data_IF_362240822806
#
_entry.id   IF_362240822806
#
_cell.length_a   1.000
_cell.length_b   1.000
_cell.length_c   1.000
_cell.angle_alpha   90.00
_cell.angle_beta   90.00
_cell.angle_gamma   90.00
#
_symmetry.space_group_name_H-M   'P 1'
#
loop_
_entity.id
_entity.type
_entity.pdbx_description
1 polymer ?
#
# COMPACT_ATOMS: atom_id res chain seq x y z
N UNK A 1 29.72 -9.59 -4.10
CA UNK A 1 29.29 -8.44 -4.04
C UNK A 1 28.53 -8.82 -3.34
N UNK A 2 27.86 -8.91 -2.22
CA UNK A 2 27.25 -9.44 -0.98
C UNK A 2 25.68 -9.46 -1.35
N UNK A 3 24.42 -9.64 -1.08
CA UNK A 3 23.11 -9.72 -1.23
C UNK A 3 22.66 -8.18 -0.92
N UNK A 4 23.20 -8.41 0.74
CA UNK A 4 22.37 -7.03 1.77
C UNK A 4 22.81 -5.81 1.52
N UNK A 5 24.26 -5.30 0.81
CA UNK A 5 24.60 -4.17 0.50
C UNK A 5 24.10 -3.06 0.36
N UNK A 6 23.57 -3.58 -1.10
CA UNK A 6 22.24 -2.94 -1.96
C UNK A 6 20.79 -2.18 -1.17
N UNK A 7 20.17 -2.94 0.25
CA UNK A 7 19.30 -2.63 0.37
C UNK A 7 19.53 -1.62 1.84
N UNK A 8 20.86 -1.83 2.63
CA UNK A 8 21.27 -0.72 3.76
C UNK A 8 21.81 0.60 3.13
N UNK A 9 22.29 0.56 2.11
CA UNK A 9 21.98 1.60 0.94
C UNK A 9 21.40 2.46 0.01
N UNK A 10 20.23 1.41 0.17
CA UNK A 10 19.23 2.44 0.05
C UNK A 10 18.39 3.34 0.86
N UNK A 11 18.18 2.56 2.14
CA UNK A 11 17.49 3.20 2.93
C UNK A 11 17.93 4.61 3.77
N UNK A 12 19.61 4.00 3.65
CA UNK A 12 20.31 5.48 4.16
C UNK A 12 20.14 6.54 3.49
N UNK A 13 20.44 6.25 1.99
CA UNK A 13 20.36 7.56 0.94
C UNK A 13 18.78 7.84 0.65
N UNK A 14 17.91 7.43 1.02
CA UNK A 14 16.26 7.62 1.15
C UNK A 14 16.19 8.54 2.27
N UNK A 15 16.61 8.03 3.40
CA UNK A 15 16.17 8.90 4.64
C UNK A 15 17.30 10.29 4.44
N UNK A 16 18.49 10.14 4.22
CA UNK A 16 19.08 11.22 3.22
C UNK A 16 18.66 12.16 2.69
N UNK A 17 17.76 11.85 1.52
CA UNK A 17 17.55 12.73 0.66
C UNK A 17 16.25 13.31 1.22
N UNK A 18 15.40 12.49 2.54
CA UNK A 18 14.22 13.13 3.33
C UNK A 18 14.58 14.06 3.73
N UNK A 19 15.72 13.92 4.53
CA UNK A 19 16.08 14.88 5.42
C UNK A 19 16.81 16.04 4.99
N UNK A 20 16.91 16.11 3.45
CA UNK A 20 18.11 17.04 3.18
C UNK A 20 17.27 18.92 3.02
N UNK A 21 15.62 18.65 3.49
CA UNK A 21 15.19 19.84 3.29
C UNK A 21 14.85 20.74 2.15
N UNK A 22 15.11 19.30 0.90
CA UNK A 22 14.02 19.66 -0.42
C UNK A 22 12.73 19.50 -0.04
N UNK A 23 11.96 20.54 -1.01
CA UNK A 23 10.56 20.38 -1.31
C UNK A 23 9.97 19.42 -1.83
N UNK A 24 9.00 18.67 -1.57
CA UNK A 24 8.35 17.54 -2.61
C UNK A 24 8.64 17.31 -3.28
N UNK A 25 8.50 18.09 -4.55
CA UNK A 25 8.53 17.88 -5.86
C UNK A 25 9.99 17.92 -6.20
N UNK A 26 11.08 18.32 -5.36
CA UNK A 26 12.52 18.65 -5.93
C UNK A 26 12.71 17.31 -5.23
N UNK A 27 12.63 16.66 -4.02
CA UNK A 27 12.73 15.36 -3.93
C UNK A 27 12.32 14.16 -4.34
N UNK A 28 10.77 14.63 -4.92
CA UNK A 28 10.54 13.59 -6.02
C UNK A 28 11.63 13.18 -7.46
N UNK A 29 11.53 14.49 -7.61
CA UNK A 29 12.49 14.89 -8.81
C UNK A 29 13.68 13.70 -8.49
N UNK A 30 14.32 14.16 -7.38
CA UNK A 30 15.87 13.77 -6.94
C UNK A 30 15.58 11.94 -6.37
N UNK A 31 14.68 11.59 -6.31
CA UNK A 31 14.48 10.30 -5.95
C UNK A 31 14.25 8.93 -7.31
N UNK A 32 13.56 9.84 -8.93
CA UNK A 32 13.72 9.24 -9.72
C UNK A 32 15.14 9.52 -10.60
N UNK A 33 16.21 10.41 -10.40
CA UNK A 33 17.04 10.66 -10.63
C UNK A 33 17.94 9.49 -9.78
N UNK A 34 18.18 9.11 -8.88
CA UNK A 34 18.54 8.03 -8.24
C UNK A 34 18.18 7.09 -8.98
N UNK A 35 16.72 6.82 -8.99
CA UNK A 35 16.38 5.44 -9.54
C UNK A 35 16.73 5.39 -11.04
N UNK A 36 17.21 6.57 -11.60
CA UNK A 36 17.71 6.16 -13.19
C UNK A 36 19.22 5.88 -13.32
N UNK A 37 19.77 6.52 -11.85
CA UNK A 37 21.67 5.82 -11.69
C UNK A 37 21.34 4.01 -11.26
N UNK A 38 20.37 3.87 -10.60
CA UNK A 38 20.37 2.14 -9.91
C UNK A 38 20.13 1.86 -11.35
N UNK A 39 21.04 0.35 -11.12
CA UNK A 39 20.59 -0.93 -11.66
C UNK A 39 19.58 -1.58 -12.07
N UNK A 40 19.03 -1.47 -13.29
CA UNK A 40 17.72 -2.30 -13.62
C UNK A 40 17.11 -3.57 -13.22
N UNK A 41 16.27 -3.53 -11.95
CA UNK A 41 15.59 -4.99 -11.50
C UNK A 41 16.11 -4.91 -10.13
N UNK A 42 17.26 -3.74 -9.55
CA UNK A 42 17.29 -3.67 -8.15
C UNK A 42 16.36 -3.06 -7.22
N UNK A 43 16.22 -3.55 -5.84
CA UNK A 43 15.21 -3.72 -5.32
C UNK A 43 15.69 -1.97 -4.71
N UNK A 44 16.53 -1.39 -4.59
CA UNK A 44 16.96 -0.05 -5.13
C UNK A 44 16.58 0.99 -5.61
N UNK A 45 16.27 0.34 -6.96
CA UNK A 45 15.81 1.36 -8.26
C UNK A 45 13.92 1.16 -7.73
N UNK A 46 13.28 -0.06 -7.76
CA UNK A 46 11.77 0.14 -7.58
C UNK A 46 11.55 0.59 -6.19
N UNK A 47 12.19 0.60 -5.42
CA UNK A 47 12.22 1.82 -4.11
C UNK A 47 12.12 3.00 -4.22
N UNK A 48 13.52 3.61 -4.72
CA UNK A 48 13.19 5.12 -5.14
C UNK A 48 12.16 5.28 -6.02
N UNK A 49 12.09 4.64 -7.24
CA UNK A 49 10.38 4.53 -7.75
C UNK A 49 9.32 4.97 -6.68
N UNK A 50 9.03 4.02 -6.07
CA UNK A 50 7.67 4.17 -4.96
C UNK A 50 7.93 5.49 -4.33
N UNK A 51 9.15 5.38 -3.90
CA UNK A 51 9.26 7.07 -3.09
C UNK A 51 9.11 8.24 -3.79
N UNK A 52 9.83 8.15 -5.03
CA UNK A 52 8.89 8.96 -6.00
C UNK A 52 7.59 9.74 -6.50
N UNK A 53 6.95 8.04 -6.56
CA UNK A 53 5.62 8.06 -6.48
C UNK A 53 4.82 8.76 -5.56
N UNK A 54 5.31 8.23 -4.36
CA UNK A 54 4.03 9.16 -3.38
C UNK A 54 4.66 10.58 -2.63
N UNK A 55 5.88 10.85 -3.39
CA UNK A 55 6.34 12.35 -3.08
C UNK A 55 5.24 13.11 -4.40
N UNK A 56 5.33 12.61 -5.47
CA UNK A 56 4.44 12.97 -6.31
C UNK A 56 2.94 13.00 -6.22
N UNK A 57 2.35 11.72 -5.61
CA UNK A 57 1.16 12.04 -5.06
C UNK A 57 0.82 13.13 -4.37
N UNK A 58 1.61 13.28 -2.91
CA UNK A 58 1.97 14.90 -2.61
C UNK A 58 1.84 16.14 -2.62
N UNK A 59 2.25 15.83 -4.25
CA UNK A 59 2.50 17.17 -5.00
C UNK A 59 1.16 17.36 -5.84
N UNK A 60 0.55 16.74 -5.56
CA UNK A 60 -1.11 16.42 -6.62
C UNK A 60 -0.43 16.39 -8.21
N UNK A 61 0.69 16.20 -8.59
CA UNK A 61 0.93 15.40 -10.10
C UNK A 61 0.88 14.28 -10.35
N UNK A 62 -0.71 14.00 -10.34
CA UNK A 62 -0.99 12.65 -10.73
C UNK A 62 -0.33 11.76 -11.57
N UNK A 63 -0.04 12.03 -12.79
CA UNK A 63 0.62 11.86 -14.06
C UNK A 63 2.27 11.09 -13.89
N UNK A 64 3.02 11.71 -13.21
CA UNK A 64 3.98 11.33 -12.74
C UNK A 64 4.32 10.53 -11.15
N UNK A 65 3.15 10.40 -10.98
CA UNK A 65 2.58 9.50 -9.55
C UNK A 65 2.42 8.13 -10.41
N UNK A 66 1.89 8.16 -11.42
CA UNK A 66 1.28 7.04 -11.72
C UNK A 66 2.09 6.77 -12.28
N UNK A 67 3.34 7.37 -13.43
CA UNK A 67 4.32 6.81 -14.23
C UNK A 67 5.21 6.18 -13.73
N UNK A 68 6.03 7.16 -12.29
CA UNK A 68 6.49 6.12 -11.20
C UNK A 68 6.39 5.02 -10.59
N UNK A 69 4.98 4.93 -10.36
CA UNK A 69 4.55 3.51 -9.93
C UNK A 69 4.87 2.31 -10.74
N UNK A 70 4.08 2.53 -12.05
CA UNK A 70 4.19 1.55 -13.42
C UNK A 70 5.37 1.07 -13.31
N UNK A 71 6.55 2.50 -13.44
CA UNK A 71 7.92 1.90 -13.33
C UNK A 71 8.19 1.65 -12.74
N UNK A 72 8.21 0.86 -11.51
CA UNK A 72 8.38 0.25 -9.59
C UNK A 72 7.98 -1.09 -10.46
N UNK A 73 6.86 -0.71 -10.87
CA UNK A 73 6.38 -2.55 -11.16
C UNK A 73 6.62 -3.34 -12.36
N UNK A 74 7.18 -2.50 -13.12
CA UNK A 74 7.70 -3.31 -14.40
C UNK A 74 9.33 -3.39 -14.37
N UNK A 75 9.84 -2.87 -13.59
CA UNK A 75 11.59 -2.69 -12.88
C UNK A 75 11.19 -4.05 -11.69
N UNK A 76 10.79 -4.36 -11.14
CA UNK A 76 10.27 -5.53 -10.19
C UNK A 76 10.47 -6.66 -10.77
N UNK A 77 11.85 -7.71 -10.56
CA UNK A 77 11.52 -8.99 -10.97
C UNK A 77 10.10 -9.80 -10.12
N UNK A 78 9.49 -9.21 -9.36
CA UNK A 78 8.45 -9.72 -8.66
C UNK A 78 7.62 -8.02 -8.88
N UNK A 79 6.06 -8.69 -9.01
CA UNK A 79 5.35 -7.37 -8.95
C UNK A 79 5.95 -6.85 -7.38
N UNK A 80 6.06 -5.63 -7.02
CA UNK A 80 6.31 -4.91 -6.01
C UNK A 80 4.79 -4.30 -5.78
N UNK A 81 4.70 -4.82 -4.75
CA UNK A 81 2.85 -4.96 -4.25
C UNK A 81 2.62 -3.88 -3.52
N UNK A 82 3.61 -3.03 -2.86
CA UNK A 82 3.24 -1.54 -2.51
C UNK A 82 2.96 -0.42 -3.96
N UNK A 83 3.92 -1.04 -4.60
CA UNK A 83 3.70 -0.13 -5.47
C UNK A 83 2.11 -0.45 -7.20
N UNK A 84 1.73 -1.41 -6.50
CA UNK A 84 0.54 -1.82 -7.01
C UNK A 84 -0.48 -1.64 -6.45
N UNK A 85 -0.42 -1.57 -5.10
CA UNK A 85 -1.47 -0.97 -4.31
C UNK A 85 -1.54 0.68 -3.85
N UNK A 86 -0.57 1.23 -3.99
CA UNK A 86 -0.31 2.75 -4.53
C UNK A 86 -1.15 3.16 -5.39
N UNK A 87 -0.73 2.36 -7.02
CA UNK A 87 -1.89 2.95 -8.34
C UNK A 87 -3.10 2.13 -7.94
N UNK A 88 -3.22 1.09 -7.18
CA UNK A 88 -4.49 1.16 -7.44
C UNK A 88 -4.95 2.19 -6.16
N UNK A 89 -4.74 2.76 -5.59
CA UNK A 89 -5.26 3.79 -4.94
C UNK A 89 -5.51 5.15 -5.35
N UNK A 90 -4.65 5.68 -6.32
CA UNK A 90 -4.47 6.71 -7.14
C UNK A 90 -5.28 6.02 -8.43
N UNK A 91 -5.54 5.06 -8.79
CA UNK A 91 -6.74 4.79 -10.16
C UNK A 91 -7.74 5.05 -9.58
N UNK A 92 -7.92 4.70 -8.18
CA UNK A 92 -10.16 4.83 -7.24
C UNK A 92 -9.71 6.68 -7.07
N UNK A 93 -9.18 7.51 -6.77
CA UNK A 93 -9.18 8.48 -6.54
C UNK A 93 -9.67 9.73 -7.41
N UNK A 94 -8.39 9.07 -8.82
CA UNK A 94 -9.13 9.45 -9.95
C UNK A 94 -10.13 9.31 -10.96
N UNK A 95 -10.78 8.30 -10.24
CA UNK A 95 -12.16 7.46 -10.80
C UNK A 95 -11.81 7.10 -12.31
N UNK A 96 -10.86 6.05 -12.39
CA UNK A 96 -10.53 5.47 -13.47
C UNK A 96 -10.90 3.98 -12.80
N UNK A 97 -11.82 3.56 -12.75
CA UNK A 97 -12.90 2.14 -12.50
C UNK A 97 -12.16 1.19 -13.19
N UNK A 98 -12.33 1.44 -14.52
CA UNK A 98 -11.57 0.04 -15.78
C UNK A 98 -10.53 -0.01 -14.99
N UNK A 99 -9.21 0.91 -14.94
CA UNK A 99 -8.45 0.46 -14.49
C UNK A 99 -8.08 -0.24 -13.23
N UNK A 100 -8.40 0.26 -12.70
CA UNK A 100 -8.64 0.03 -10.76
C UNK A 100 -9.02 -1.29 -10.94
N UNK A 101 -10.32 -1.63 -11.64
CA UNK A 101 -10.71 -3.40 -11.47
C UNK A 101 -9.70 -4.00 -12.25
N UNK A 102 -8.95 -3.70 -13.17
CA UNK A 102 -8.07 -4.69 -13.96
C UNK A 102 -6.78 -4.90 -12.84
N UNK A 103 -6.21 -4.13 -12.03
CA UNK A 103 -5.51 -3.97 -10.99
C UNK A 103 -6.30 -5.03 -9.90
N UNK A 104 -7.05 -4.98 -9.51
CA UNK A 104 -7.62 -5.60 -7.96
C UNK A 104 -7.78 -7.20 -8.70
N UNK A 105 -7.64 -7.35 -10.21
CA UNK A 105 -7.93 -8.77 -10.36
C UNK A 105 -6.78 -9.72 -10.70
N UNK A 106 -5.36 -8.56 -11.01
CA UNK A 106 -4.21 -9.24 -10.29
C UNK A 106 -3.47 -9.80 -8.96
N UNK A 107 -4.38 -8.85 -7.99
CA UNK A 107 -4.21 -8.41 -6.81
C UNK A 107 -4.96 -10.00 -6.10
N UNK A 108 -6.17 -9.73 -6.97
CA UNK A 108 -7.14 -11.10 -6.32
C UNK A 108 -6.21 -12.39 -6.80
N UNK A 109 -5.56 -12.76 -7.55
CA UNK A 109 -5.26 -13.73 -8.60
C UNK A 109 -3.92 -13.78 -6.98
N UNK A 110 -2.96 -13.02 -6.55
CA UNK A 110 -2.03 -12.90 -6.29
C UNK A 110 -2.23 -13.22 -4.52
N UNK A 111 -3.55 -13.34 -3.71
CA UNK A 111 -4.66 -13.43 -2.85
C UNK A 111 -4.62 -14.92 -3.05
N UNK A 112 -5.28 -15.10 -4.02
CA UNK A 112 -5.63 -16.43 -3.87
C UNK A 112 -4.14 -17.58 -3.76
N UNK A 113 -3.06 -16.63 -4.23
CA UNK A 113 -2.18 -17.81 -4.34
C UNK A 113 -1.36 -17.61 -2.58
N UNK A 114 -2.05 -16.89 -1.77
CA UNK A 114 -1.25 -16.98 -0.24
C UNK A 114 -0.06 -16.29 -0.60
N UNK A 115 0.19 -15.30 -1.28
CA UNK A 115 1.56 -14.51 -1.02
C UNK A 115 1.55 -12.85 -1.07
N UNK A 116 0.02 -12.75 -0.47
CA UNK A 116 0.55 -11.08 -0.20
C UNK A 116 0.39 -11.04 1.67
N UNK A 117 0.73 -9.92 1.73
CA UNK A 117 1.26 -9.19 3.67
C UNK A 117 -0.28 -9.01 3.89
N UNK A 118 -0.81 -8.66 4.78
CA UNK A 118 -1.43 -8.10 5.90
C UNK A 118 -1.40 -6.38 5.32
N UNK A 119 -0.17 -6.29 5.64
CA UNK A 119 0.03 -4.52 4.86
C UNK A 119 -0.63 -4.59 3.59
N UNK A 120 -0.84 -5.66 2.48
CA UNK A 120 -1.16 -5.29 1.21
C UNK A 120 -2.45 -5.71 0.99
N UNK A 121 -3.40 -5.99 2.21
CA UNK A 121 -4.44 -6.43 2.69
C UNK A 121 -5.12 -5.38 3.16
N UNK A 122 -4.08 -4.49 3.50
CA UNK A 122 -4.76 -3.29 4.49
C UNK A 122 -4.91 -2.27 3.33
N UNK A 123 -4.04 -1.92 2.64
CA UNK A 123 -3.53 -0.42 1.89
C UNK A 123 -4.91 -0.64 0.62
N UNK A 124 -4.95 -1.98 0.03
CA UNK A 124 -6.21 -2.84 -0.80
C UNK A 124 -7.17 -2.14 -0.24
N UNK A 125 -7.60 -2.56 1.08
CA UNK A 125 -8.79 -2.04 1.90
C UNK A 125 -9.62 -0.40 1.94
N UNK A 126 -8.20 -0.08 2.09
CA UNK A 126 -8.25 1.09 2.60
C UNK A 126 -9.06 2.14 0.99
N UNK A 127 -7.99 1.45 0.00
CA UNK A 127 -7.71 2.26 -1.60
C UNK A 127 -9.31 2.21 -1.69
N UNK A 128 -9.89 0.90 -1.89
CA UNK A 128 -11.14 0.53 -2.20
C UNK A 128 -12.51 1.36 -1.12
N UNK A 129 -12.41 1.70 0.28
CA UNK A 129 -13.27 2.32 0.92
C UNK A 129 -12.71 3.74 0.82
N UNK A 130 -12.08 4.11 0.40
CA UNK A 130 -11.59 6.07 0.07
C UNK A 130 -12.38 5.94 -1.57
N UNK A 131 -12.39 5.08 -2.36
CA UNK A 131 -12.58 4.99 -3.57
C UNK A 131 -14.12 4.57 -3.48
N UNK A 132 -15.04 4.88 -2.71
CA UNK A 132 -16.60 4.73 -2.47
C UNK A 132 -16.36 3.11 -2.73
N UNK A 133 -15.76 2.10 -2.61
CA UNK A 133 -16.17 1.19 -2.82
C UNK A 133 -16.58 0.25 -1.54
N UNK A 134 -17.18 0.58 -0.34
CA UNK A 134 -17.00 -0.20 0.47
C UNK A 134 -17.41 -1.48 0.86
N UNK A 135 -18.47 -1.81 -0.32
CA UNK A 135 -18.29 -3.53 0.00
C UNK A 135 -17.39 -4.28 -0.34
N UNK A 136 -16.25 -4.08 -1.59
CA UNK A 136 -15.50 -4.45 -1.84
C UNK A 136 -14.27 -4.56 -0.83
N UNK A 137 -14.02 -3.41 -0.30
CA UNK A 137 -12.91 -3.06 1.36
C UNK A 137 -13.32 -4.05 2.13
N UNK A 138 -14.76 -4.07 2.56
CA UNK A 138 -14.81 -5.14 3.29
C UNK A 138 -14.11 -6.60 3.30
N UNK A 139 -14.48 -7.00 1.94
CA UNK A 139 -14.03 -8.22 1.61
C UNK A 139 -12.56 -8.09 1.79
N UNK A 140 -11.75 -7.35 1.20
CA UNK A 140 -10.16 -7.04 1.21
C UNK A 140 -9.59 -7.23 3.09
N UNK A 141 -10.32 -6.82 3.80
CA UNK A 141 -10.08 -6.34 5.36
C UNK A 141 -10.38 -7.86 5.86
N UNK A 142 -11.22 -8.55 5.26
CA UNK A 142 -12.24 -9.96 6.04
C UNK A 142 -11.10 -11.00 5.44
N UNK A 143 -10.77 -11.02 4.74
CA UNK A 143 -9.62 -12.59 3.56
C UNK A 143 -8.64 -12.60 4.52
N UNK A 144 -8.17 -11.81 5.23
CA UNK A 144 -6.75 -12.48 5.95
C UNK A 144 -7.07 -13.13 7.03
N UNK A 145 -8.48 -11.93 7.49
CA UNK A 145 -8.88 -12.85 9.36
C UNK A 145 -9.99 -13.77 9.05
N UNK A 146 -10.03 -14.70 7.71
CA UNK A 146 -10.73 -15.83 7.96
C UNK A 146 -10.64 -16.87 8.86
N UNK A 147 -9.45 -17.29 9.15
CA UNK A 147 -9.29 -18.19 10.27
C UNK A 147 -8.14 -17.90 11.07
N UNK A 148 -8.41 -16.47 11.62
CA UNK A 148 -7.62 -15.58 12.47
C UNK A 148 -8.97 -15.70 13.92
N UNK A 149 -8.30 -16.30 15.08
CA UNK A 149 -9.41 -16.03 16.21
C UNK A 149 -9.31 -14.68 16.72
N UNK A 150 -10.24 -14.19 16.99
CA UNK A 150 -10.85 -12.90 16.90
C UNK A 150 -10.43 -12.77 18.58
N UNK A 151 -10.03 -13.36 19.30
CA UNK A 151 -9.49 -13.42 21.12
C UNK A 151 -7.66 -13.54 20.91
N UNK A 152 -7.12 -13.84 19.94
CA UNK A 152 -5.71 -14.32 19.98
C UNK A 152 -5.15 -13.36 18.36
N UNK A 153 -5.38 -12.29 18.32
CA UNK A 153 -5.08 -11.48 17.19
C UNK A 153 -3.36 -11.29 17.49
N UNK A 154 -2.84 -10.92 16.28
CA UNK A 154 -1.18 -10.25 16.29
C UNK A 154 -1.61 -8.88 15.81
N UNK A 155 -0.48 -8.14 16.25
CA UNK A 155 -0.25 -6.89 15.83
C UNK A 155 -0.42 -6.12 14.36
N UNK A 156 -0.06 -7.40 13.62
CA UNK A 156 -0.60 -7.41 12.17
C UNK A 156 -1.82 -7.14 11.86
N UNK A 157 -2.85 -7.84 12.72
CA UNK A 157 -4.49 -8.06 12.39
C UNK A 157 -5.00 -6.35 12.60
N UNK A 158 -4.50 -6.11 13.52
CA UNK A 158 -5.23 -4.57 14.13
C UNK A 158 -5.51 -3.54 13.03
N UNK A 159 -4.57 -3.67 12.55
CA UNK A 159 -4.77 -2.44 11.27
C UNK A 159 -6.04 -2.92 10.42
N UNK A 160 -6.05 -4.09 9.73
CA UNK A 160 -6.88 -5.32 9.12
C UNK A 160 -8.44 -5.16 10.09
N UNK A 161 -8.67 -5.11 11.12
CA UNK A 161 -9.14 -5.22 12.20
C UNK A 161 -10.44 -3.80 12.43
N UNK A 162 -9.31 -2.30 12.20
CA UNK A 162 -9.64 -1.37 12.72
C UNK A 162 -10.27 -0.87 11.15
N UNK A 163 -9.56 -0.92 10.07
CA UNK A 163 -10.06 -0.57 8.59
C UNK A 163 -11.88 -1.53 8.39
N UNK A 164 -11.70 -2.64 8.56
CA UNK A 164 -13.04 -3.91 9.25
C UNK A 164 -14.32 -3.17 9.84
N UNK A 165 -13.57 -2.51 10.98
CA UNK A 165 -14.72 -2.13 11.81
C UNK A 165 -15.29 -0.62 11.24
N UNK A 166 -14.40 0.37 10.26
CA UNK A 166 -15.08 1.44 10.04
C UNK A 166 -15.78 1.06 8.59
N UNK A 167 -15.38 0.31 7.99
CA UNK A 167 -16.28 -0.29 6.80
C UNK A 167 -17.48 -0.94 7.33
N UNK A 168 -17.89 -1.44 8.29
CA UNK A 168 -19.03 -2.45 8.60
C UNK A 168 -19.76 -1.23 9.05
N UNK A 169 -19.63 -0.41 10.08
CA UNK A 169 -20.42 0.77 10.29
C UNK A 169 -20.75 1.82 9.15
N UNK A 170 -19.54 2.04 8.15
CA UNK A 170 -20.20 2.66 7.35
C UNK A 170 -21.45 2.03 5.64
N UNK A 171 -21.28 0.85 5.79
CA UNK A 171 -22.25 0.00 5.68
C UNK A 171 -23.64 -0.36 6.45
N UNK A 172 -23.33 -0.01 7.46
CA UNK A 172 -24.82 -0.16 8.72
C UNK A 172 -25.02 -1.84 8.61
N UNK A 173 -23.75 -2.39 8.85
CA UNK A 173 -23.58 -3.87 9.26
C UNK A 173 -23.93 -3.64 10.77
N UNK A 174 -24.64 -4.85 11.36
CA UNK A 174 -24.44 -5.44 13.16
C UNK A 174 -23.16 -5.86 13.32
N UNK A 175 -22.95 -5.58 14.55
CA UNK A 175 -21.52 -5.67 15.33
C UNK A 175 -21.27 -6.93 15.60
N UNK A 176 -20.02 -7.75 15.57
CA UNK A 176 -19.61 -8.94 15.64
C UNK A 176 -18.31 -8.95 16.52
N UNK A 177 -18.09 -10.27 16.60
CA UNK A 177 -16.72 -10.74 17.67
C UNK A 177 -16.05 -8.99 17.57
N UNK A 178 -15.27 -9.51 16.12
CA UNK A 178 -14.37 -8.85 15.76
C UNK A 178 -14.29 -6.97 15.91
N UNK A 179 -15.33 -6.72 15.69
CA UNK A 179 -15.93 -5.41 15.93
C UNK A 179 -15.84 -4.94 17.49
N UNK A 180 -16.58 -6.14 18.55
CA UNK A 180 -15.99 -5.78 19.79
C UNK A 180 -15.26 -5.66 20.13
N UNK A 181 -13.92 -6.55 19.69
CA UNK A 181 -12.59 -6.31 19.95
C UNK A 181 -11.64 -5.11 20.15
N UNK A 182 -12.26 -4.35 18.61
CA UNK A 182 -11.76 -3.47 18.12
C UNK A 182 -12.41 -2.19 19.13
N UNK A 183 -13.70 -2.19 20.06
CA UNK A 183 -13.52 -1.63 21.09
C UNK A 183 -12.99 -1.76 22.07
N UNK A 184 -12.80 -2.43 22.59
CA UNK A 184 -12.17 -3.08 23.99
C UNK A 184 -10.63 -2.32 23.81
N UNK A 185 -9.77 -2.64 22.20
CA UNK A 185 -8.63 -2.74 21.97
C UNK A 185 -8.78 -0.87 21.88
N UNK A 186 -9.36 -0.13 21.56
CA UNK A 186 -9.37 1.29 21.53
C UNK A 186 -9.59 2.10 22.72
N UNK A 187 -10.61 1.50 23.53
CA UNK A 187 -10.82 1.81 25.15
C UNK A 187 -9.53 1.68 26.07
N UNK A 188 -8.40 0.65 25.63
CA UNK A 188 -7.56 0.54 26.72
C UNK A 188 -5.95 1.70 26.34
N UNK A 189 -6.60 2.43 25.10
CA UNK A 189 -5.25 3.46 24.41
C UNK A 189 -5.76 5.02 25.02
N UNK A 190 -7.06 4.99 25.34
CA UNK A 190 -7.29 6.21 25.99
C UNK A 190 -6.64 6.19 27.67
#
# INVERSE_FOLDING_TARGET
MEPGAWEEDYLEELERLQASGLSTTELADALEQRAASSPPGSVSRSGFLNAAGDFWGFAEDTERAEAAFRAAIADAGDPDRYAVSALLLLLLQHGRDDEADAVLADLLTAARAATLSSLTYEMVGQALADGGRPREALRWFTMPLRDVDPDALDDDDLALLAGRYEVRRTLGLGEDRFDQVTVELRSALD
#
